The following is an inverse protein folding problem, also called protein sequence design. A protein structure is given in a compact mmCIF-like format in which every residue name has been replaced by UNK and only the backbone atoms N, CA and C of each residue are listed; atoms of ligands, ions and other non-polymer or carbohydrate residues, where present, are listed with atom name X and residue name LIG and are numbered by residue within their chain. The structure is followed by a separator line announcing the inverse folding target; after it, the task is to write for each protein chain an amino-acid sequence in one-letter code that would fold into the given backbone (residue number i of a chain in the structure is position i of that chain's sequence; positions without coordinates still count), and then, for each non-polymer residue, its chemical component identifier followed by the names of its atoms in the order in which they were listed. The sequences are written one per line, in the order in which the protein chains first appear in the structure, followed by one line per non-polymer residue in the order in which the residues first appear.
data_IF_818673881013
#
_entry.id   IF_818673881013
#
_cell.length_a   1.000
_cell.length_b   1.000
_cell.length_c   1.000
_cell.angle_alpha   90.00
_cell.angle_beta   90.00
_cell.angle_gamma   90.00
#
_symmetry.space_group_name_H-M   'P 1'
#
loop_
_entity.id
_entity.type
_entity.pdbx_description
1 polymer ?
#
# COMPACT_ATOMS: atom_id res chain seq x y z
N UNK A 1 17.55 48.07 -28.46
CA UNK A 1 18.43 46.95 -28.85
C UNK A 1 19.04 46.93 -27.52
N UNK A 2 19.39 46.10 -26.65
CA UNK A 2 18.66 44.39 -26.52
C UNK A 2 18.65 44.28 -25.18
N UNK A 3 17.44 44.01 -24.70
CA UNK A 3 16.78 43.05 -23.78
C UNK A 3 16.64 41.28 -23.87
N UNK A 4 17.71 40.95 -23.40
CA UNK A 4 17.87 39.87 -23.12
C UNK A 4 18.26 39.20 -21.33
N UNK A 5 17.41 39.21 -20.37
CA UNK A 5 16.92 38.56 -19.86
C UNK A 5 17.36 37.22 -18.94
N UNK A 6 19.08 37.34 -17.70
CA UNK A 6 19.42 36.80 -17.35
C UNK A 6 18.00 35.13 -16.83
N UNK A 7 18.18 34.46 -17.62
CA UNK A 7 16.87 33.03 -17.09
C UNK A 7 17.53 32.85 -15.62
N UNK A 8 16.64 32.63 -14.89
CA UNK A 8 16.82 32.59 -13.59
C UNK A 8 16.81 30.63 -13.19
N UNK A 9 17.94 30.34 -12.97
CA UNK A 9 18.25 28.69 -12.88
C UNK A 9 17.22 28.55 -11.82
N UNK A 10 16.30 27.76 -11.61
CA UNK A 10 15.25 26.79 -11.04
C UNK A 10 16.23 26.03 -10.00
N UNK A 11 16.70 26.70 -8.66
CA UNK A 11 17.37 26.05 -7.71
C UNK A 11 16.39 24.60 -7.57
N UNK A 12 16.53 23.56 -8.22
CA UNK A 12 16.61 22.47 -7.91
C UNK A 12 16.61 22.02 -6.30
N UNK A 13 15.91 22.35 -5.23
CA UNK A 13 16.29 21.92 -4.03
C UNK A 13 16.43 20.27 -3.75
N UNK A 14 17.21 19.63 -3.98
CA UNK A 14 17.69 18.46 -3.59
C UNK A 14 16.19 17.37 -2.60
N UNK A 15 15.41 17.22 -2.89
CA UNK A 15 14.65 16.53 -1.91
C UNK A 15 15.10 15.50 -0.56
N UNK A 16 14.67 16.54 0.65
CA UNK A 16 15.21 16.24 1.37
C UNK A 16 15.26 15.41 2.13
N UNK A 17 15.30 13.70 2.12
CA UNK A 17 14.78 12.61 3.46
C UNK A 17 14.73 13.45 4.96
N UNK A 18 13.16 13.08 5.20
CA UNK A 18 13.58 13.71 6.76
C UNK A 18 13.95 12.09 7.17
N UNK A 19 14.83 12.90 8.86
CA UNK A 19 15.22 11.99 9.47
C UNK A 19 14.02 10.68 9.67
N UNK A 20 12.99 10.64 9.41
CA UNK A 20 12.27 9.53 9.94
C UNK A 20 12.42 8.51 9.03
N UNK A 21 12.00 9.01 7.42
CA UNK A 21 12.52 8.04 6.10
C UNK A 21 13.58 7.38 6.25
N UNK A 22 14.59 8.33 6.47
CA UNK A 22 16.44 7.60 6.30
C UNK A 22 16.46 6.49 7.03
N UNK A 23 15.35 6.66 8.84
CA UNK A 23 15.31 5.59 9.80
C UNK A 23 14.51 4.43 9.74
N UNK A 24 13.51 4.36 8.63
CA UNK A 24 12.59 3.76 8.42
C UNK A 24 12.94 2.45 8.84
N UNK A 25 13.89 2.11 8.38
CA UNK A 25 14.74 0.34 8.54
C UNK A 25 14.59 -0.03 10.23
N UNK A 26 15.42 1.44 11.22
CA UNK A 26 15.40 0.51 12.27
C UNK A 26 14.01 0.94 12.79
N UNK A 27 12.90 1.96 12.92
CA UNK A 27 11.44 1.89 13.00
C UNK A 27 11.02 0.49 12.98
N UNK A 28 11.00 -0.05 11.77
CA UNK A 28 10.46 -1.09 11.18
C UNK A 28 11.16 -2.51 12.18
N UNK A 29 12.67 -2.22 12.41
CA UNK A 29 13.44 -3.48 13.60
C UNK A 29 12.49 -3.92 14.72
N UNK A 30 12.26 -1.97 14.85
CA UNK A 30 12.13 -1.64 16.71
C UNK A 30 10.35 -2.23 16.72
N UNK A 31 9.57 -2.10 15.86
CA UNK A 31 7.82 -2.73 15.56
C UNK A 31 7.90 -4.14 15.75
N UNK A 32 9.03 -4.70 14.95
CA UNK A 32 8.73 -5.96 14.83
C UNK A 32 9.48 -6.75 16.29
N UNK A 33 10.59 -6.36 16.84
CA UNK A 33 10.74 -6.64 18.68
C UNK A 33 9.93 -6.40 19.31
N UNK A 34 9.27 -5.16 19.69
CA UNK A 34 8.25 -4.69 20.37
C UNK A 34 6.98 -5.39 20.19
N UNK A 35 6.71 -5.70 18.15
CA UNK A 35 5.44 -6.13 18.48
C UNK A 35 5.46 -8.09 19.03
N UNK A 36 6.49 -8.34 18.93
CA UNK A 36 6.78 -10.17 18.96
C UNK A 36 6.76 -10.17 20.71
N UNK A 37 7.61 -9.45 21.39
CA UNK A 37 7.58 -9.27 23.06
C UNK A 37 6.47 -8.88 23.71
N UNK A 38 5.08 -8.07 22.80
CA UNK A 38 3.83 -7.35 23.63
C UNK A 38 3.10 -9.01 23.34
N UNK A 39 3.27 -9.54 22.26
CA UNK A 39 2.28 -10.37 22.23
C UNK A 39 3.09 -11.61 22.91
N UNK A 40 3.77 -11.81 23.28
CA UNK A 40 4.42 -12.88 24.09
C UNK A 40 4.00 -12.64 25.87
N UNK A 41 4.00 -11.07 26.08
CA UNK A 41 3.69 -10.52 27.06
C UNK A 41 2.48 -10.64 27.32
N UNK A 42 1.28 -10.32 26.68
CA UNK A 42 -0.18 -9.91 26.44
C UNK A 42 -0.89 -10.84 25.73
N UNK A 43 -0.54 -12.16 25.53
CA UNK A 43 -1.13 -12.94 24.39
C UNK A 43 -2.77 -12.56 24.72
N UNK A 44 -2.94 -12.91 25.75
CA UNK A 44 -4.69 -12.66 26.23
C UNK A 44 -5.29 -11.47 25.45
N UNK A 45 -4.89 -10.02 25.45
CA UNK A 45 -5.28 -8.72 25.29
C UNK A 45 -5.32 -8.87 23.42
N UNK A 46 -3.63 -9.52 23.16
CA UNK A 46 -3.62 -9.21 21.73
C UNK A 46 -4.59 -10.62 20.80
N UNK A 47 -5.28 -11.23 21.24
CA UNK A 47 -5.92 -12.62 21.06
C UNK A 47 -7.37 -11.79 20.81
N UNK A 48 -7.26 -10.96 22.02
CA UNK A 48 -9.21 -10.43 22.36
C UNK A 48 -9.03 -9.30 21.40
N UNK A 49 -8.00 -8.08 20.65
CA UNK A 49 -8.13 -7.22 19.82
C UNK A 49 -7.96 -8.07 18.39
N UNK A 50 -7.70 -8.93 18.26
CA UNK A 50 -7.48 -9.66 16.94
C UNK A 50 -9.07 -10.68 16.45
N UNK A 51 -9.38 -10.63 17.75
CA UNK A 51 -10.61 -11.17 17.76
C UNK A 51 -12.00 -10.24 17.53
N UNK A 52 -11.67 -8.78 17.49
CA UNK A 52 -12.74 -7.55 17.12
C UNK A 52 -12.98 -7.78 15.72
N UNK A 53 -13.60 -9.09 15.07
CA UNK A 53 -13.63 -8.82 13.33
C UNK A 53 -14.84 -8.67 13.58
N UNK A 54 -15.21 -7.84 12.14
CA UNK A 54 -16.43 -8.16 11.53
C UNK A 54 -16.66 -8.62 9.87
N UNK A 55 -17.14 -9.89 9.96
CA UNK A 55 -16.74 -10.38 8.38
C UNK A 55 -15.70 -11.05 8.02
N UNK A 56 -14.98 -11.49 8.75
CA UNK A 56 -13.81 -11.92 8.53
C UNK A 56 -12.30 -10.76 8.76
N UNK A 57 -13.13 -9.52 8.86
CA UNK A 57 -11.95 -8.08 8.97
C UNK A 57 -11.80 -7.42 10.36
N UNK A 58 -11.00 -7.46 10.64
CA UNK A 58 -10.18 -7.40 12.17
C UNK A 58 -10.45 -5.38 12.45
N UNK A 59 -11.22 -5.39 12.98
CA UNK A 59 -11.81 -3.76 13.29
C UNK A 59 -10.95 -2.78 13.06
N UNK A 60 -9.94 -3.17 14.56
CA UNK A 60 -8.60 -2.14 14.77
C UNK A 60 -7.90 -2.18 13.68
N UNK A 61 -7.36 -2.93 12.85
CA UNK A 61 -6.19 -2.79 11.38
C UNK A 61 -7.06 -1.80 10.45
N UNK A 62 -8.44 -2.21 10.52
CA UNK A 62 -9.06 -1.41 9.37
C UNK A 62 -9.22 -0.31 9.66
N UNK A 63 -9.58 0.12 11.48
CA UNK A 63 -9.44 1.71 11.08
C UNK A 63 -7.85 2.15 10.81
N UNK A 64 -6.52 1.39 11.23
CA UNK A 64 -5.09 2.22 10.92
C UNK A 64 -5.35 2.02 9.89
N UNK A 65 -5.45 0.78 8.84
CA UNK A 65 -5.48 1.23 7.53
C UNK A 65 -5.76 2.54 7.01
N UNK A 66 -7.31 2.73 7.08
CA UNK A 66 -8.15 4.00 6.42
C UNK A 66 -7.30 5.35 7.09
N UNK A 67 -6.66 5.49 8.18
CA UNK A 67 -5.98 6.60 8.70
C UNK A 67 -4.76 6.31 8.00
N UNK A 68 -4.09 5.41 7.14
CA UNK A 68 -2.83 5.46 6.43
C UNK A 68 -3.52 5.66 4.72
N UNK A 69 -4.52 5.08 4.87
CA UNK A 69 -4.91 5.15 3.16
C UNK A 69 -5.51 6.67 2.90
N UNK A 70 -5.81 6.90 3.67
CA UNK A 70 -7.14 8.45 3.49
C UNK A 70 -6.24 10.11 3.22
N UNK A 71 -5.07 9.70 3.72
CA UNK A 71 -3.83 10.63 3.46
C UNK A 71 -3.66 10.62 1.91
N UNK A 72 -3.15 9.44 1.74
CA UNK A 72 -2.45 9.28 0.29
C UNK A 72 -3.58 9.50 -0.64
N UNK A 73 -4.56 9.15 -0.51
CA UNK A 73 -6.15 9.22 -1.60
C UNK A 73 -6.13 10.91 -1.86
N UNK A 74 -6.27 11.54 -0.80
CA UNK A 74 -6.47 12.85 -1.04
C UNK A 74 -5.69 13.44 -1.58
N UNK A 75 -3.94 13.29 -2.06
CA UNK A 75 -3.39 13.53 -2.84
C UNK A 75 -3.54 12.98 -4.53
N UNK A 76 -4.37 12.40 -4.30
CA UNK A 76 -5.16 11.96 -6.28
C UNK A 76 -6.09 12.93 -6.37
N UNK A 77 -5.54 13.47 -7.45
CA UNK A 77 -6.28 14.62 -8.46
C UNK A 77 -6.64 13.88 -10.05
N UNK A 78 -7.92 13.21 -9.87
CA UNK A 78 -8.79 12.75 -10.49
C UNK A 78 -8.98 13.36 -11.66
N UNK A 79 -8.80 15.08 -11.76
CA UNK A 79 -9.31 15.91 -13.01
C UNK A 79 -7.63 16.17 -13.86
N UNK A 80 -6.44 15.77 -13.04
CA UNK A 80 -5.33 16.16 -13.61
C UNK A 80 -4.93 15.03 -14.35
N UNK A 81 -5.80 13.60 -14.16
CA UNK A 81 -5.76 12.21 -15.18
C UNK A 81 -5.31 12.73 -16.69
N UNK A 82 -6.30 13.91 -17.04
CA UNK A 82 -5.84 14.17 -18.18
C UNK A 82 -4.58 14.52 -18.76
N UNK A 83 -4.16 14.77 -18.29
CA UNK A 83 -2.67 15.69 -18.80
C UNK A 83 -1.39 14.28 -18.47
N UNK A 84 -2.03 13.15 -17.87
CA UNK A 84 -0.98 12.06 -17.66
C UNK A 84 -0.93 11.28 -19.02
N UNK A 85 -1.65 11.44 -20.27
CA UNK A 85 -1.68 10.87 -21.25
C UNK A 85 -0.86 11.10 -22.36
N UNK A 86 0.04 12.42 -22.20
CA UNK A 86 1.25 13.35 -22.52
C UNK A 86 2.12 12.28 -22.52
N UNK A 87 2.31 11.55 -21.13
CA UNK A 87 3.31 10.64 -21.05
C UNK A 87 2.75 9.00 -21.45
N UNK A 88 2.08 8.55 -22.41
CA UNK A 88 1.44 7.31 -22.91
C UNK A 88 2.83 5.60 -22.70
N UNK A 89 3.99 6.29 -23.35
CA UNK A 89 4.67 5.18 -23.35
C UNK A 89 5.28 4.99 -22.31
N UNK A 90 5.64 5.52 -21.15
CA UNK A 90 6.15 5.74 -20.05
C UNK A 90 5.30 4.88 -18.73
N UNK A 91 3.99 5.02 -18.96
CA UNK A 91 3.24 5.16 -18.04
C UNK A 91 2.34 2.95 -18.61
N UNK A 92 2.80 3.43 -20.18
CA UNK A 92 2.11 1.38 -20.68
C UNK A 92 3.20 0.75 -20.19
N UNK A 93 4.59 1.03 -20.25
CA UNK A 93 5.57 0.47 -19.43
C UNK A 93 5.28 -0.30 -18.02
N UNK A 94 4.72 0.89 -16.99
CA UNK A 94 4.85 0.72 -15.89
C UNK A 94 3.21 -0.29 -15.64
N UNK A 95 2.69 0.07 -16.21
CA UNK A 95 1.25 -0.72 -15.94
C UNK A 95 1.21 -2.08 -16.46
N UNK A 96 1.62 -2.55 -17.85
CA UNK A 96 2.23 -3.70 -18.29
C UNK A 96 3.11 -4.48 -17.09
N UNK A 97 4.23 -3.71 -16.49
CA UNK A 97 5.17 -4.49 -15.13
C UNK A 97 4.43 -4.60 -14.20
N UNK A 98 3.06 -3.76 -13.42
CA UNK A 98 2.37 -3.87 -12.49
C UNK A 98 1.82 -4.80 -12.47
N UNK A 99 0.56 -4.89 -13.90
CA UNK A 99 -0.57 -5.44 -14.10
C UNK A 99 -0.29 -6.70 -14.98
N UNK A 100 1.22 -6.76 -15.25
CA UNK A 100 0.94 -8.26 -16.08
C UNK A 100 2.22 -9.26 -15.43
N UNK A 101 3.66 -8.73 -15.80
CA UNK A 101 4.68 -8.91 -15.17
C UNK A 101 4.73 -9.27 -13.99
N UNK A 102 4.70 -8.51 -12.32
CA UNK A 102 4.80 -8.28 -11.33
C UNK A 102 3.96 -9.54 -10.75
N UNK A 103 2.59 -9.64 -10.94
CA UNK A 103 1.78 -10.50 -10.21
C UNK A 103 1.45 -12.29 -11.14
N UNK A 104 1.99 -11.88 -12.10
CA UNK A 104 2.14 -13.35 -12.83
C UNK A 104 3.59 -13.49 -12.38
N UNK A 105 4.56 -13.07 -12.38
CA UNK A 105 5.62 -13.48 -12.03
C UNK A 105 5.96 -13.76 -10.40
N UNK A 106 5.21 -13.11 -9.53
CA UNK A 106 4.88 -13.60 -8.17
C UNK A 106 3.76 -14.85 -8.33
N UNK A 107 3.18 -15.33 -8.99
CA UNK A 107 2.03 -16.51 -9.21
C UNK A 107 3.28 -17.49 -9.36
N UNK A 108 4.42 -17.58 -10.15
CA UNK A 108 4.95 -18.49 -10.77
C UNK A 108 5.88 -18.82 -9.47
N UNK A 109 6.46 -17.46 -9.01
CA UNK A 109 7.84 -17.70 -7.68
C UNK A 109 6.87 -18.49 -6.81
N UNK A 110 5.57 -18.16 -6.09
CA UNK A 110 5.04 -19.03 -5.53
C UNK A 110 4.66 -20.38 -5.42
N UNK A 111 4.54 -20.75 -6.71
CA UNK A 111 4.30 -21.92 -6.94
C UNK A 111 5.74 -22.57 -7.00
N UNK A 112 6.81 -21.94 -7.55
CA UNK A 112 7.97 -22.74 -7.61
C UNK A 112 8.68 -22.86 -5.98
N UNK A 113 8.84 -22.26 -5.37
CA UNK A 113 9.52 -21.64 -4.39
C UNK A 113 8.14 -22.56 -3.00
N UNK A 114 7.41 -22.04 -2.63
CA UNK A 114 6.44 -22.70 -1.81
C UNK A 114 5.79 -23.63 -2.29
N UNK A 115 5.47 -24.62 -3.62
CA UNK A 115 4.78 -25.89 -3.81
C UNK A 115 6.13 -26.95 -3.85
N UNK A 116 7.18 -26.43 -4.60
CA UNK A 116 7.99 -27.37 -4.89
C UNK A 116 9.21 -27.37 -3.88
N UNK A 117 10.19 -26.17 -3.66
CA UNK A 117 11.03 -26.45 -2.85
C UNK A 117 10.68 -25.95 -1.34
N UNK A 118 9.85 -25.81 -0.64
CA UNK A 118 9.71 -25.28 0.62
C UNK A 118 8.50 -26.03 1.15
N UNK A 119 7.96 -26.79 0.30
CA UNK A 119 6.81 -27.99 0.54
C UNK A 119 7.30 -28.99 1.66
N UNK A 120 8.32 -29.25 1.92
CA UNK A 120 8.90 -30.22 2.75
C UNK A 120 8.99 -29.51 4.27
N UNK A 121 9.30 -27.80 4.67
CA UNK A 121 9.39 -27.55 5.50
C UNK A 121 8.17 -26.52 5.38
N UNK A 122 6.90 -27.01 5.36
CA UNK A 122 5.91 -25.95 5.05
C UNK A 122 4.62 -26.96 6.26
N UNK A 123 3.70 -26.85 6.65
CA UNK A 123 2.53 -27.06 7.05
C UNK A 123 1.61 -27.62 5.84
N UNK A 124 1.67 -28.53 5.63
CA UNK A 124 0.59 -29.17 4.29
C UNK A 124 -0.89 -28.41 4.20
N UNK A 125 -1.46 -28.14 4.93
CA UNK A 125 -3.01 -27.68 5.45
C UNK A 125 -2.36 -25.99 5.14
N UNK A 126 -1.50 -25.13 5.09
CA UNK A 126 -1.03 -23.49 4.90
C UNK A 126 -0.38 -23.37 3.79
N UNK A 127 0.12 -24.27 2.49
CA UNK A 127 0.71 -24.47 1.50
C UNK A 127 -0.61 -23.25 0.59
N UNK A 128 -1.28 -23.26 0.57
CA UNK A 128 -2.14 -22.93 -0.75
C UNK A 128 -2.96 -21.53 -0.05
N UNK A 129 -2.49 -21.19 1.45
CA UNK A 129 -2.90 -19.80 2.44
C UNK A 129 -1.56 -19.64 1.68
N UNK A 130 -0.15 -19.79 2.20
CA UNK A 130 0.91 -18.76 1.51
C UNK A 130 0.79 -18.57 0.67
N UNK A 131 0.45 -19.45 -0.31
CA UNK A 131 0.72 -19.04 -1.85
C UNK A 131 -0.30 -17.92 -2.20
N UNK A 132 -1.79 -17.99 -1.56
CA UNK A 132 -2.70 -16.83 -2.09
C UNK A 132 -2.23 -15.65 -1.21
N UNK A 133 -1.58 -15.46 0.09
CA UNK A 133 -0.94 -14.15 0.05
C UNK A 133 -0.11 -13.74 -0.27
N UNK A 134 1.27 -14.48 -1.39
CA UNK A 134 1.49 -14.28 -1.80
C UNK A 134 1.46 -13.50 -3.47
N UNK A 135 0.28 -14.30 -3.89
CA UNK A 135 -0.52 -13.36 -5.07
C UNK A 135 -1.13 -12.00 -4.83
N UNK A 136 -1.87 -12.23 -3.35
CA UNK A 136 -2.23 -10.87 -2.89
C UNK A 136 -1.57 -9.95 -2.68
N UNK A 137 -0.48 -9.79 -2.25
CA UNK A 137 0.48 -8.88 -1.99
C UNK A 137 1.25 -8.21 -3.59
N UNK A 138 1.07 -9.31 -4.43
CA UNK A 138 2.23 -9.06 -5.93
C UNK A 138 0.63 -8.49 -6.36
N UNK A 139 -0.43 -8.78 -6.16
CA UNK A 139 -1.68 -7.69 -6.91
C UNK A 139 -1.84 -6.29 -6.49
N UNK A 140 -1.36 -5.82 -5.04
CA UNK A 140 -1.47 -4.78 -4.70
C UNK A 140 -0.47 -4.08 -5.06
N UNK A 141 -1.08 -2.26 -6.03
CA UNK A 141 -0.16 -1.93 -5.89
C UNK A 141 0.82 -0.67 -4.94
N UNK A 142 1.55 -0.18 -4.54
CA UNK A 142 2.74 0.14 -3.45
C UNK A 142 2.64 2.19 -4.09
N UNK A 143 1.88 2.67 -3.41
CA UNK A 143 1.93 4.16 -3.87
C UNK A 143 2.58 5.07 -3.15
N UNK A 144 2.82 5.16 -2.13
CA UNK A 144 3.67 5.58 -1.27
C UNK A 144 4.77 5.83 -1.48
N UNK A 145 5.88 4.39 -1.48
CA UNK A 145 6.80 4.21 -1.37
C UNK A 145 7.34 4.85 -2.99
N UNK A 146 6.66 4.53 -3.57
CA UNK A 146 7.23 5.14 -4.73
C UNK A 146 7.38 6.57 -5.24
N UNK A 147 6.77 7.65 -4.22
CA UNK A 147 6.62 8.94 -4.31
C UNK A 147 8.33 8.97 -3.84
N UNK A 148 8.61 8.27 -3.09
CA UNK A 148 9.92 8.75 -2.27
C UNK A 148 11.15 8.30 -3.18
N UNK A 149 11.02 7.08 -3.15
CA UNK A 149 11.78 6.23 -4.62
C UNK A 149 11.92 7.37 -5.93
N UNK A 150 10.82 7.65 -6.50
CA UNK A 150 11.07 8.85 -7.43
C UNK A 150 11.50 10.09 -7.02
N UNK A 151 11.61 10.65 -6.10
CA UNK A 151 12.35 11.65 -5.49
C UNK A 151 13.71 11.66 -5.37
N UNK A 152 14.11 10.29 -4.79
CA UNK A 152 15.51 10.13 -4.43
C UNK A 152 16.61 9.82 -6.05
N UNK A 153 15.42 9.26 -6.55
CA UNK A 153 15.97 9.35 -8.31
C UNK A 153 15.84 10.58 -9.50
N UNK A 154 15.61 11.49 -8.60
CA UNK A 154 15.28 12.89 -9.62
C UNK A 154 14.28 12.75 -10.57
N UNK A 155 13.09 11.97 -10.29
CA UNK A 155 12.29 11.91 -10.67
C UNK A 155 11.18 13.01 -10.83
N UNK A 156 10.22 13.15 -11.82
CA UNK A 156 9.42 14.36 -11.79
C UNK A 156 8.22 13.98 -11.05
N UNK A 157 7.75 15.15 -10.08
CA UNK A 157 6.57 14.57 -8.87
C UNK A 157 5.64 14.61 -10.04
N UNK A 158 5.02 15.57 -10.95
CA UNK A 158 3.64 15.10 -11.25
C UNK A 158 3.74 13.84 -12.30
N UNK A 159 4.64 13.72 -12.81
CA UNK A 159 4.72 12.27 -13.78
C UNK A 159 4.31 10.78 -12.53
N UNK A 160 4.62 11.45 -11.41
CA UNK A 160 4.91 10.02 -10.32
C UNK A 160 3.65 10.00 -9.59
N UNK A 161 2.81 11.57 -9.73
CA UNK A 161 1.67 11.31 -9.06
C UNK A 161 0.70 11.38 -10.36
N UNK A 162 0.45 11.40 -11.17
CA UNK A 162 -0.22 10.95 -12.75
C UNK A 162 0.02 9.40 -12.46
N UNK A 163 1.21 8.93 -12.52
CA UNK A 163 1.02 7.36 -12.47
C UNK A 163 0.38 6.52 -11.59
N UNK A 164 0.60 6.86 -10.20
CA UNK A 164 0.22 6.52 -9.20
C UNK A 164 -1.32 6.53 -8.98
N UNK A 165 -1.66 7.85 -9.14
CA UNK A 165 -3.12 8.01 -9.45
C UNK A 165 -3.51 6.88 -10.70
N UNK A 166 -3.01 6.51 -11.85
CA UNK A 166 -4.25 5.55 -13.08
C UNK A 166 -3.53 4.32 -12.18
N UNK A 167 -2.50 3.55 -11.70
CA UNK A 167 -2.17 2.62 -10.94
C UNK A 167 -3.22 2.04 -10.19
N UNK A 168 -3.73 3.31 -8.81
CA UNK A 168 -4.88 3.06 -7.96
C UNK A 168 -6.20 3.09 -8.93
N UNK A 169 -6.64 3.51 -9.63
CA UNK A 169 -7.60 4.12 -10.26
C UNK A 169 -8.26 2.74 -11.82
N UNK A 170 -6.84 1.91 -11.53
CA UNK A 170 -7.00 0.22 -12.14
C UNK A 170 -7.27 -0.56 -11.41
N UNK A 171 -6.72 -0.17 -9.89
CA UNK A 171 -6.97 -1.58 -9.11
C UNK A 171 -7.99 -1.41 -8.70
N UNK A 172 -9.28 -0.52 -8.64
CA UNK A 172 -10.42 -0.76 -8.45
C UNK A 172 -11.10 -1.72 -9.33
N UNK A 173 -10.60 -2.04 -10.53
CA UNK A 173 -11.58 -2.54 -11.15
C UNK A 173 -10.48 -3.67 -12.18
N UNK A 174 -9.53 -3.60 -11.60
CA UNK A 174 -8.46 -4.91 -11.82
C UNK A 174 -8.08 -5.93 -10.82
N UNK A 175 -7.67 -5.05 -9.58
CA UNK A 175 -7.32 -6.14 -8.46
C UNK A 175 -8.40 -7.19 -8.68
N UNK A 176 -9.17 -7.00 -8.10
CA UNK A 176 -10.63 -8.90 -7.83
C UNK A 176 -10.35 -9.75 -9.08
N UNK A 177 -10.50 -9.14 -10.39
CA UNK A 177 -10.30 -10.30 -11.43
C UNK A 177 -9.16 -10.79 -11.60
N UNK A 178 -8.22 -10.18 -11.09
CA UNK A 178 -6.56 -10.67 -11.53
C UNK A 178 -6.27 -11.51 -10.59
N UNK A 179 -7.02 -11.21 -8.77
CA UNK A 179 -6.64 -12.01 -8.13
C UNK A 179 -7.28 -13.53 -7.95
N UNK A 180 -8.52 -13.02 -8.59
CA UNK A 180 -9.31 -14.46 -9.03
C UNK A 180 -8.94 -14.83 -9.68
N UNK A 181 -8.54 -14.46 -11.10
CA UNK A 181 -7.94 -15.11 -12.19
C UNK A 181 -6.65 -16.38 -11.75
N UNK A 182 -5.48 -15.24 -11.05
CA UNK A 182 -3.90 -16.18 -10.44
C UNK A 182 -4.62 -17.04 -9.06
N UNK A 183 -5.69 -16.73 -8.27
CA UNK A 183 -5.96 -18.15 -8.11
C UNK A 183 -6.53 -18.99 -8.33
N UNK A 184 -7.42 -19.06 -9.14
CA UNK A 184 -7.90 -20.09 -10.14
C UNK A 184 -7.34 -20.47 -10.78
N UNK A 185 -6.15 -20.74 -11.50
CA UNK A 185 -4.81 -21.11 -11.86
C UNK A 185 -4.48 -22.04 -10.98
N UNK A 186 -3.83 -21.64 -9.90
CA UNK A 186 -3.48 -22.60 -8.56
C UNK A 186 -4.44 -23.21 -7.88
N UNK A 187 -5.63 -23.82 -7.94
CA UNK A 187 -6.88 -24.43 -7.54
C UNK A 187 -7.11 -23.97 -6.29
N UNK A 188 -6.82 -22.65 -5.87
CA UNK A 188 -7.57 -22.46 -4.81
C UNK A 188 -9.04 -21.94 -4.60
N UNK A 189 -9.57 -22.09 -3.73
CA UNK A 189 -11.33 -21.76 -3.66
C UNK A 189 -11.10 -20.14 -3.49
N UNK A 190 -11.57 -19.58 -4.02
CA UNK A 190 -11.76 -18.20 -4.44
C UNK A 190 -12.80 -17.82 -3.48
N UNK A 191 -12.61 -16.91 -2.22
CA UNK A 191 -13.74 -16.61 -1.28
C UNK A 191 -14.17 -14.96 -1.79
N UNK A 192 -15.08 -15.15 -2.39
CA UNK A 192 -15.55 -14.34 -3.41
C UNK A 192 -16.48 -13.17 -2.62
N UNK A 193 -16.99 -13.88 -1.01
CA UNK A 193 -17.68 -12.61 -0.35
C UNK A 193 -17.24 -11.62 0.19
N UNK A 194 -15.51 -12.75 1.17
CA UNK A 194 -14.59 -11.83 1.36
C UNK A 194 -13.99 -10.81 0.60
N UNK A 195 -13.33 -11.23 -0.40
CA UNK A 195 -12.59 -10.77 -1.78
C UNK A 195 -13.58 -9.41 -2.22
N UNK A 196 -14.90 -9.34 -1.97
CA UNK A 196 -15.63 -8.35 -2.46
C UNK A 196 -15.82 -7.36 -1.43
N UNK A 197 -16.10 -7.93 0.09
CA UNK A 197 -16.60 -7.16 0.99
C UNK A 197 -14.90 -6.02 1.13
N UNK A 198 -13.46 -7.14 0.97
CA UNK A 198 -12.46 -6.51 1.18
C UNK A 198 -12.53 -4.95 0.14
N UNK A 199 -12.45 -5.42 -1.29
CA UNK A 199 -12.27 -4.24 -2.08
C UNK A 199 -13.16 -3.25 -1.70
N UNK A 200 -14.30 -3.67 -1.42
CA UNK A 200 -15.26 -2.56 -1.02
C UNK A 200 -15.14 -1.67 0.34
N UNK A 201 -14.66 -2.02 1.20
CA UNK A 201 -14.03 -1.71 2.48
C UNK A 201 -12.61 -0.61 2.64
N UNK A 202 -11.62 -1.38 1.99
CA UNK A 202 -10.84 -0.98 1.79
C UNK A 202 -9.93 -0.39 0.54
N UNK A 203 -11.08 -0.28 -0.37
CA UNK A 203 -10.29 0.58 -1.94
C UNK A 203 -12.13 1.47 -1.90
N UNK A 204 -13.03 0.88 -2.50
CA UNK A 204 -14.32 1.83 -2.54
C UNK A 204 -14.07 2.89 -1.75
N UNK A 205 -14.81 2.55 -0.06
CA UNK A 205 -15.48 3.73 0.67
C UNK A 205 -14.29 4.78 0.77
N UNK A 206 -12.72 4.37 1.34
CA UNK A 206 -11.73 4.73 1.52
C UNK A 206 -11.41 5.98 -0.09
N UNK A 207 -11.52 5.87 -1.12
CA UNK A 207 -11.58 6.75 -2.07
C UNK A 207 -12.85 6.91 -2.77
N UNK A 208 -14.27 6.46 -2.29
CA UNK A 208 -15.19 7.88 -2.10
C UNK A 208 -15.13 8.68 -0.92
N UNK A 209 -14.79 8.54 0.30
CA UNK A 209 -14.64 9.72 1.26
C UNK A 209 -13.35 10.52 0.98
N UNK A 210 -12.37 9.79 0.37
CA UNK A 210 -10.86 10.63 0.33
C UNK A 210 -11.37 12.19 -0.63
N UNK A 211 -12.20 11.54 -1.51
CA UNK A 211 -12.95 12.48 -3.02
C UNK A 211 -13.63 13.20 -2.30
N UNK A 212 -14.60 13.07 -1.63
CA UNK A 212 -15.90 14.16 -0.93
C UNK A 212 -15.05 15.05 -0.53
N UNK A 213 -14.12 14.28 0.94
CA UNK A 213 -13.34 15.49 1.38
C UNK A 213 -12.20 16.34 1.08
N UNK A 214 -11.58 15.92 0.00
CA UNK A 214 -10.79 16.70 -1.27
C UNK A 214 -11.41 17.41 -1.79
N UNK A 215 -12.38 17.74 -2.71
CA UNK A 215 -13.42 18.41 -2.91
C UNK A 215 -14.27 19.52 -1.54
N UNK A 216 -14.03 19.10 -0.38
CA UNK A 216 -14.82 20.04 0.44
C UNK A 216 -13.64 20.60 1.01
N UNK A 217 -12.57 20.53 1.09
CA UNK A 217 -10.61 21.31 1.33
C UNK A 217 -10.70 21.89 0.27
N UNK A 218 -10.38 21.95 -0.92
CA UNK A 218 -10.23 22.71 -2.25
C UNK A 218 -11.21 23.63 -2.35
N UNK A 219 -12.45 23.48 -2.05
CA UNK A 219 -13.69 24.69 -2.06
C UNK A 219 -13.56 25.58 -0.86
N UNK A 220 -12.74 25.50 0.16
CA UNK A 220 -12.40 26.25 1.32
C UNK A 220 -10.97 27.51 0.30
N UNK A 221 -10.22 26.11 0.25
CA UNK A 221 -8.79 27.17 -0.44
C UNK A 221 -7.70 26.25 -0.62
N UNK A 222 -6.68 26.34 -1.70
CA UNK A 222 -5.44 25.14 -1.88
C UNK A 222 -5.07 24.96 -0.35
N UNK A 223 -4.58 26.44 0.12
CA UNK A 223 -4.01 26.83 1.62
C UNK A 223 -4.76 25.56 2.85
N UNK A 224 -6.00 25.69 2.81
CA UNK A 224 -6.33 24.62 3.89
C UNK A 224 -6.02 23.35 3.63
N UNK A 225 -6.13 22.54 2.05
CA UNK A 225 -6.15 21.13 1.82
C UNK A 225 -4.23 21.15 2.30
N UNK A 226 -3.46 21.84 1.99
CA UNK A 226 -2.08 21.26 2.02
C UNK A 226 -1.89 21.80 3.66
N UNK A 227 -2.43 22.41 4.24
CA UNK A 227 -2.29 22.70 5.66
C UNK A 227 -3.15 21.49 6.56
N UNK A 228 -4.24 20.64 6.13
CA UNK A 228 -4.70 19.41 6.57
C UNK A 228 -3.65 17.70 5.92
N UNK A 229 -3.30 18.18 4.60
CA UNK A 229 -1.81 17.04 4.13
C UNK A 229 -1.19 17.33 5.40
N UNK A 230 -0.61 18.29 5.59
CA UNK A 230 0.63 18.43 6.38
C UNK A 230 0.38 17.66 7.86
N UNK A 231 -0.84 18.00 8.21
CA UNK A 231 -1.18 17.60 9.50
C UNK A 231 -1.94 15.64 9.92
N UNK A 232 -2.24 15.53 8.73
CA UNK A 232 -2.83 14.16 8.08
C UNK A 232 -1.14 12.92 8.30
N UNK A 233 -0.45 13.50 7.45
CA UNK A 233 1.04 13.16 7.13
C UNK A 233 1.56 12.06 8.25
N UNK A 234 1.82 12.99 9.38
CA UNK A 234 2.23 12.14 10.83
C UNK A 234 1.45 11.28 11.01
N UNK A 235 0.27 11.41 11.20
CA UNK A 235 -0.86 10.44 11.18
C UNK A 235 -0.43 9.04 10.70
N UNK A 236 -0.37 9.48 9.54
CA UNK A 236 -0.61 8.24 8.68
C UNK A 236 0.88 7.52 9.27
N UNK A 237 2.14 8.15 9.56
CA UNK A 237 2.79 7.06 9.54
C UNK A 237 3.07 6.72 11.00
N UNK A 238 2.49 7.48 11.71
CA UNK A 238 2.27 6.77 13.05
C UNK A 238 0.99 5.47 12.90
N UNK A 239 -0.12 5.57 11.96
CA UNK A 239 -0.60 4.69 11.81
C UNK A 239 -0.05 2.95 11.22
N UNK A 240 0.78 3.10 10.43
CA UNK A 240 1.51 2.46 10.01
C UNK A 240 2.67 1.45 11.35
N UNK A 241 3.10 2.80 12.08
CA UNK A 241 3.76 1.68 12.91
C UNK A 241 3.33 1.19 13.64
N UNK A 242 1.82 1.39 14.02
CA UNK A 242 0.70 0.62 15.17
C UNK A 242 0.76 -0.31 14.55
N UNK A 243 0.30 -0.22 13.12
CA UNK A 243 -0.06 -1.65 12.37
C UNK A 243 1.13 -2.57 12.33
N UNK A 244 2.22 -1.98 12.22
CA UNK A 244 3.35 -3.11 12.24
C UNK A 244 3.34 -3.37 13.44
N UNK A 245 3.76 -3.24 14.58
CA UNK A 245 3.55 -3.62 16.17
C UNK A 245 2.53 -4.51 15.97
N UNK A 246 1.05 -4.26 15.89
CA UNK A 246 0.11 -5.28 16.21
C UNK A 246 0.41 -6.24 15.46
N UNK A 247 0.34 -5.97 14.08
CA UNK A 247 0.55 -7.17 12.83
C UNK A 247 1.73 -8.54 13.55
N UNK A 248 2.92 -8.00 14.07
CA UNK A 248 3.71 -8.79 14.75
C UNK A 248 3.22 -9.08 16.32
N UNK A 249 2.57 -8.27 16.69
CA UNK A 249 1.86 -9.30 18.11
C UNK A 249 0.76 -10.14 17.85
N UNK A 250 -0.30 -10.01 17.31
CA UNK A 250 -0.80 -11.14 16.04
C UNK A 250 -0.13 -11.96 16.04
N UNK A 251 0.73 -12.20 15.81
CA UNK A 251 1.69 -13.59 15.10
C UNK A 251 2.89 -13.71 16.17
N UNK A 252 3.14 -13.40 16.90
CA UNK A 252 4.07 -13.16 18.35
C UNK A 252 4.26 -14.75 18.67
N UNK A 253 3.16 -15.68 19.34
CA UNK A 253 3.52 -16.64 19.19
C UNK A 253 3.68 -17.97 18.43
N UNK A 254 3.20 -17.19 17.26
CA UNK A 254 3.48 -18.13 15.92
C UNK A 254 4.61 -18.16 15.34
N UNK A 255 5.35 -16.99 15.56
CA UNK A 255 6.87 -16.89 15.15
C UNK A 255 7.84 -16.96 16.03
N UNK A 256 7.13 -17.49 17.13
CA UNK A 256 8.20 -17.96 18.51
C UNK A 256 8.41 -19.57 18.42
N UNK A 257 7.11 -20.02 17.99
CA UNK A 257 7.03 -21.30 17.66
C UNK A 257 7.63 -21.88 16.69
N UNK A 258 7.51 -21.43 15.38
CA UNK A 258 8.48 -21.56 14.50
C UNK A 258 9.22 -20.82 13.78
N UNK A 259 10.43 -20.37 14.40
CA UNK A 259 11.76 -18.95 14.52
C UNK A 259 12.31 -19.63 13.11
#
# INVERSE_FOLDING_TARGET
MDKVAESGELQITKPVIGTFERNLTWWVLGCIVVGITLGKVFPGFFQSVGNLKIAEVNFPVAVLIWLMIIPMLLKIDFSAMKEVLTHSKGIGVTLFINWVVKPFSMALLAWIFIRHLFAGLLPVEQIDSYIAGLILLAAAPCTAMVFVWSGLCGGEPKFTLSQVAINDAIMLFAFAPLVALLLGLSSITVPWATLFLSVLLFIIVPVVVSQILRKLLLSRSQNTFDSVLKRLHPISLLALLITLVLLFAFQGEQILAQP
#
